data_IF_962892899113
#
_entry.id   IF_962892899113
#
_cell.length_a   1.000
_cell.length_b   1.000
_cell.length_c   1.000
_cell.angle_alpha   90.00
_cell.angle_beta   90.00
_cell.angle_gamma   90.00
#
_symmetry.space_group_name_H-M   'P 1'
#
loop_
_entity.id
_entity.type
_entity.pdbx_description
1 polymer ?
#
# COMPACT_ATOMS: atom_id res chain seq x y z
N UNK A 1 -30.29 -3.80 15.26
CA UNK A 1 -29.69 -4.48 16.73
C UNK A 1 -28.87 -4.95 16.59
N UNK A 2 -27.81 -4.29 17.35
CA UNK A 2 -26.04 -4.58 17.24
C UNK A 2 -25.23 -3.30 17.57
N UNK A 3 -25.81 -2.16 17.44
CA UNK A 3 -24.84 -1.18 18.26
C UNK A 3 -24.80 -1.44 19.28
N UNK A 4 -23.29 -1.81 19.77
CA UNK A 4 -23.08 -2.52 21.01
C UNK A 4 -21.32 -2.75 21.08
N UNK A 5 -20.56 -3.26 19.63
CA UNK A 5 -19.39 -3.79 20.13
C UNK A 5 -18.16 -2.95 19.52
N UNK A 6 -18.41 -1.25 19.48
CA UNK A 6 -17.20 -0.60 19.18
C UNK A 6 -16.28 -0.44 20.86
N UNK A 7 -16.85 -0.41 21.63
CA UNK A 7 -16.08 0.02 22.97
C UNK A 7 -15.10 -1.57 23.24
N UNK A 8 -15.02 -2.79 23.22
CA UNK A 8 -13.85 -3.89 23.25
C UNK A 8 -13.07 -4.60 22.05
N UNK A 9 -13.08 -3.56 21.42
CA UNK A 9 -12.07 -4.27 20.40
C UNK A 9 -10.72 -3.40 20.60
N UNK A 10 -10.24 -2.21 21.12
CA UNK A 10 -9.29 -2.08 21.53
C UNK A 10 -8.69 -2.37 22.49
N UNK A 11 -9.28 -2.68 23.68
CA UNK A 11 -9.22 -4.05 24.54
C UNK A 11 -8.40 -5.11 24.29
N UNK A 12 -9.02 -6.07 23.06
CA UNK A 12 -9.37 -6.81 22.28
C UNK A 12 -7.81 -6.62 22.11
N UNK A 13 -6.98 -5.54 21.47
CA UNK A 13 -6.27 -6.00 20.63
C UNK A 13 -4.59 -5.76 21.40
N UNK A 14 -5.03 -5.08 22.32
CA UNK A 14 -4.24 -5.01 23.63
C UNK A 14 -3.87 -6.20 24.15
N UNK A 15 -4.58 -6.66 24.78
CA UNK A 15 -4.65 -8.59 24.82
C UNK A 15 -4.17 -9.24 24.18
N UNK A 16 -4.23 -9.13 23.04
CA UNK A 16 -3.57 -10.27 21.49
C UNK A 16 -2.54 -10.37 21.33
N UNK A 17 -1.71 -8.78 22.35
CA UNK A 17 -0.45 -8.65 22.00
C UNK A 17 0.39 -8.53 23.29
N UNK A 18 -0.38 -8.98 24.06
CA UNK A 18 0.16 -9.01 25.45
C UNK A 18 1.20 -10.13 25.52
N UNK A 19 2.72 -9.27 25.61
CA UNK A 19 3.93 -10.09 26.07
C UNK A 19 4.83 -9.73 24.88
N UNK A 20 4.45 -8.86 23.91
CA UNK A 20 4.99 -8.66 22.87
C UNK A 20 5.80 -7.37 22.83
N UNK A 21 7.13 -7.49 23.23
CA UNK A 21 8.33 -6.45 23.58
C UNK A 21 8.30 -5.45 22.49
N UNK A 22 7.84 -4.27 22.28
CA UNK A 22 8.15 -3.07 21.49
C UNK A 22 9.52 -2.56 21.29
N UNK A 23 9.37 -2.43 19.71
CA UNK A 23 11.21 -2.49 19.01
C UNK A 23 10.72 -0.94 18.42
N UNK A 24 12.18 -0.53 18.51
CA UNK A 24 12.18 0.83 17.41
C UNK A 24 11.99 -0.19 15.90
N UNK A 25 11.71 0.91 15.27
CA UNK A 25 10.99 0.55 14.15
C UNK A 25 12.32 -0.29 13.16
N UNK A 26 13.47 0.84 13.23
CA UNK A 26 14.98 0.15 12.47
C UNK A 26 15.67 -1.19 13.00
N UNK A 27 14.91 -1.78 14.35
CA UNK A 27 15.78 -2.77 15.22
C UNK A 27 15.05 -3.92 13.78
N UNK A 28 15.80 -5.16 15.08
CA UNK A 28 15.10 -6.25 14.95
C UNK A 28 13.74 -6.42 14.26
N UNK A 29 12.69 -7.68 13.87
CA UNK A 29 11.65 -7.38 14.19
C UNK A 29 10.84 -7.96 14.90
N UNK A 30 9.69 -7.10 15.12
CA UNK A 30 9.02 -7.06 17.01
C UNK A 30 8.23 -8.64 16.59
N UNK A 31 7.34 -8.90 16.12
CA UNK A 31 7.12 -10.62 15.96
C UNK A 31 6.94 -11.11 14.28
N UNK A 32 6.45 -12.11 14.51
CA UNK A 32 6.60 -13.33 13.05
C UNK A 32 4.88 -13.16 13.15
N UNK A 33 4.40 -12.95 12.23
CA UNK A 33 3.01 -13.36 11.88
C UNK A 33 2.89 -14.41 10.52
N UNK A 34 1.76 -15.56 11.33
CA UNK A 34 1.89 -16.83 9.87
C UNK A 34 0.58 -16.40 9.63
N UNK A 35 0.13 -16.45 8.56
CA UNK A 35 -1.59 -16.27 8.18
C UNK A 35 -1.89 -16.46 6.78
N UNK A 36 -3.20 -16.76 6.33
CA UNK A 36 -3.83 -17.25 5.09
C UNK A 36 -4.69 -15.94 4.60
N UNK A 37 -4.02 -15.34 3.52
CA UNK A 37 -5.10 -13.87 2.66
C UNK A 37 -6.25 -14.59 2.20
N UNK A 38 -7.44 -14.60 2.21
CA UNK A 38 -8.34 -14.63 1.01
C UNK A 38 -8.56 -13.54 0.20
N UNK A 39 -8.40 -12.13 1.16
CA UNK A 39 -8.46 -10.86 -0.14
C UNK A 39 -7.24 -9.99 0.01
N UNK A 40 -7.18 -9.20 -1.02
CA UNK A 40 -6.12 -8.06 -0.81
C UNK A 40 -6.69 -7.45 0.05
N UNK A 41 -7.63 -6.80 0.68
CA UNK A 41 -8.22 -5.69 1.84
C UNK A 41 -7.17 -5.58 2.94
N UNK A 42 -6.74 -7.19 3.50
CA UNK A 42 -5.59 -6.90 4.49
C UNK A 42 -4.22 -6.25 4.25
N UNK A 43 -4.01 -6.44 3.20
CA UNK A 43 -2.55 -5.65 2.44
C UNK A 43 -2.71 -4.54 2.25
N UNK A 44 -3.95 -3.86 2.27
CA UNK A 44 -4.08 -2.46 2.21
C UNK A 44 -4.39 -1.75 3.92
N UNK A 45 -5.08 -2.25 4.46
CA UNK A 45 -5.26 -1.91 5.67
C UNK A 45 -3.66 -2.11 6.18
N UNK A 46 -3.00 -2.92 6.05
CA UNK A 46 -1.74 -3.11 6.53
C UNK A 46 -0.28 -2.06 5.78
N UNK A 47 -0.76 -1.53 4.36
CA UNK A 47 -0.24 -0.41 4.04
C UNK A 47 -0.72 1.02 5.08
N UNK A 48 -2.09 1.12 5.01
CA UNK A 48 -2.81 2.38 5.70
C UNK A 48 -2.05 2.19 7.37
N UNK A 49 -1.66 1.12 7.70
CA UNK A 49 -1.51 0.77 9.35
C UNK A 49 -0.29 1.08 9.99
N UNK A 50 0.59 0.50 8.63
CA UNK A 50 2.18 1.46 8.36
C UNK A 50 2.15 2.90 8.12
N UNK A 51 1.88 3.73 7.80
CA UNK A 51 1.52 5.07 7.41
C UNK A 51 1.65 5.97 8.69
N UNK A 52 0.20 5.26 9.26
CA UNK A 52 -0.45 5.76 10.62
C UNK A 52 0.42 5.46 11.51
N UNK A 53 1.25 4.59 11.75
CA UNK A 53 2.31 3.89 12.85
C UNK A 53 1.32 3.56 13.77
N UNK A 54 0.04 2.93 12.97
CA UNK A 54 -1.13 2.30 14.55
C UNK A 54 -0.83 0.93 14.60
N UNK A 55 -2.24 0.28 15.28
CA UNK A 55 -2.13 -1.37 15.60
C UNK A 55 -1.06 -2.00 15.90
N UNK A 56 -0.70 -3.43 14.87
CA UNK A 56 0.40 -4.07 14.72
C UNK A 56 1.88 -3.29 14.55
N UNK A 57 1.54 -1.75 13.89
CA UNK A 57 2.97 -1.03 13.57
C UNK A 57 3.24 -0.40 15.29
N UNK A 58 2.72 -0.59 16.40
CA UNK A 58 2.99 0.22 17.43
C UNK A 58 3.82 -0.80 18.21
N UNK A 59 4.12 -1.97 17.74
CA UNK A 59 5.03 -2.78 18.28
C UNK A 59 6.99 -2.85 17.81
N UNK A 60 6.39 -1.88 16.68
CA UNK A 60 8.35 -2.53 16.01
C UNK A 60 7.63 -2.55 14.43
N UNK A 61 8.24 -3.46 14.25
CA UNK A 61 8.35 -4.33 12.54
C UNK A 61 8.34 -5.55 12.44
N UNK A 62 6.55 -6.00 12.29
CA UNK A 62 6.48 -7.50 12.23
C UNK A 62 6.84 -7.63 10.61
N UNK A 63 7.40 -8.74 10.88
CA UNK A 63 7.26 -9.98 9.25
C UNK A 63 6.06 -10.73 9.15
N UNK A 64 5.86 -11.03 8.27
CA UNK A 64 4.24 -11.74 7.58
C UNK A 64 4.74 -12.62 6.59
N UNK A 65 4.30 -13.99 7.14
CA UNK A 65 4.19 -15.44 6.21
C UNK A 65 3.20 -15.56 6.18
N UNK A 66 2.64 -15.24 4.24
CA UNK A 66 1.23 -15.42 4.20
C UNK A 66 1.28 -16.04 3.12
N UNK A 67 0.56 -17.03 3.03
CA UNK A 67 -0.64 -17.70 2.33
C UNK A 67 -1.47 -17.32 1.03
N UNK A 68 -1.11 -16.79 -0.09
CA UNK A 68 -2.56 -16.13 -0.44
C UNK A 68 -2.47 -16.51 -1.87
N UNK A 69 -3.86 -16.17 -3.11
CA UNK A 69 -3.53 -16.77 -4.00
C UNK A 69 -2.91 -16.52 -5.00
N UNK A 70 -2.02 -16.75 -5.61
CA UNK A 70 -0.98 -16.68 -7.14
C UNK A 70 -1.72 -15.28 -7.91
N UNK A 71 -3.40 -14.73 -8.41
CA UNK A 71 -3.87 -13.74 -8.37
C UNK A 71 -3.52 -12.31 -7.77
N UNK A 72 -3.37 -12.65 -6.65
CA UNK A 72 -3.31 -11.53 -5.44
C UNK A 72 -1.79 -10.96 -5.06
N UNK A 73 -1.16 -12.26 -5.45
CA UNK A 73 0.46 -12.34 -5.55
C UNK A 73 1.06 -11.01 -6.55
N UNK A 74 0.25 -11.72 -7.81
CA UNK A 74 0.66 -11.06 -8.84
C UNK A 74 0.21 -9.76 -9.16
N UNK A 75 -0.79 -9.36 -8.39
CA UNK A 75 -1.49 -8.06 -8.28
C UNK A 75 -0.36 -7.16 -7.40
N UNK A 76 0.07 -7.99 -6.39
CA UNK A 76 0.94 -7.01 -5.68
C UNK A 76 2.32 -6.59 -6.14
N UNK A 77 2.79 -8.00 -7.01
CA UNK A 77 3.78 -7.88 -7.67
C UNK A 77 4.08 -7.38 -8.46
N UNK A 78 3.19 -6.71 -9.56
CA UNK A 78 3.02 -6.01 -10.70
C UNK A 78 4.15 -5.41 -10.68
N UNK A 79 4.40 -5.02 -12.17
CA UNK A 79 5.27 -3.98 -12.55
C UNK A 79 4.52 -3.05 -13.92
N UNK A 80 5.36 -2.26 -14.10
CA UNK A 80 4.77 -1.26 -15.23
C UNK A 80 4.61 -2.30 -16.60
N UNK A 81 5.56 -3.28 -16.89
CA UNK A 81 5.45 -4.37 -18.10
C UNK A 81 4.38 -4.92 -18.13
N UNK A 82 3.94 -5.40 -16.84
CA UNK A 82 2.68 -5.73 -16.50
C UNK A 82 1.59 -5.38 -17.17
N UNK A 83 1.76 -3.82 -17.50
CA UNK A 83 0.01 -3.17 -18.37
C UNK A 83 -1.15 -2.66 -17.48
N UNK A 84 -1.74 -2.26 -18.02
CA UNK A 84 -2.97 -1.79 -17.62
C UNK A 84 -3.95 -2.41 -16.72
N UNK A 85 -3.89 -4.01 -16.67
CA UNK A 85 -4.96 -4.98 -15.69
C UNK A 85 -4.59 -4.60 -14.53
N UNK A 86 -3.26 -4.88 -14.34
CA UNK A 86 -2.48 -5.87 -13.16
C UNK A 86 -1.67 -4.60 -12.15
N UNK A 87 -0.73 -3.58 -12.68
CA UNK A 87 -0.02 -3.18 -11.88
C UNK A 87 -0.68 -1.31 -11.90
N UNK A 88 -1.09 -1.61 -10.37
CA UNK A 88 -1.79 -0.49 -9.76
C UNK A 88 -1.52 0.41 -8.19
N UNK A 89 -2.16 1.48 -8.16
CA UNK A 89 -2.13 1.85 -6.91
C UNK A 89 -1.34 1.08 -5.65
N UNK A 90 -1.81 -0.06 -5.56
CA UNK A 90 -1.75 -1.13 -4.13
C UNK A 90 -0.35 -1.79 -4.72
N UNK A 91 -0.41 -2.30 -5.63
CA UNK A 91 1.32 -2.66 -6.29
C UNK A 91 2.35 -1.53 -6.13
N UNK A 92 2.04 -0.26 -6.55
CA UNK A 92 3.28 0.51 -6.24
C UNK A 92 3.65 1.08 -4.82
N UNK A 93 2.41 1.02 -4.07
CA UNK A 93 2.46 1.12 -2.89
C UNK A 93 2.98 0.44 -1.87
N UNK A 94 2.74 -1.05 -2.11
CA UNK A 94 3.72 -2.54 -1.28
C UNK A 94 4.52 -2.72 -1.99
N UNK A 95 5.54 -2.42 -3.30
CA UNK A 95 6.79 -2.60 -3.82
C UNK A 95 7.59 -1.33 -2.99
N UNK A 96 6.84 0.19 -3.16
CA UNK A 96 7.52 0.61 -2.14
C UNK A 96 8.17 0.47 -0.82
N UNK A 97 6.55 0.23 0.02
CA UNK A 97 6.67 0.03 1.40
C UNK A 97 7.59 -1.45 1.79
N UNK A 98 7.32 -2.48 1.20
CA UNK A 98 7.53 -3.79 1.85
C UNK A 98 8.61 -4.42 0.70
N UNK A 99 9.30 -5.21 1.61
CA UNK A 99 10.69 -6.12 1.04
C UNK A 99 9.59 -7.30 0.88
N UNK A 100 9.42 -8.34 -0.22
CA UNK A 100 8.63 -9.31 -0.34
C UNK A 100 9.32 -10.17 -0.90
N UNK A 101 9.28 -11.75 -0.32
CA UNK A 101 9.78 -12.79 -1.03
C UNK A 101 8.69 -14.02 -1.51
N UNK A 102 9.04 -14.39 -2.36
CA UNK A 102 8.00 -15.83 -2.49
C UNK A 102 9.11 -17.23 -2.31
N UNK A 103 8.57 -17.72 -0.94
CA UNK A 103 8.99 -18.36 0.06
C UNK A 103 8.96 -19.83 -1.08
N UNK A 104 7.61 -20.36 -1.72
CA UNK A 104 7.27 -21.18 -2.38
C UNK A 104 5.76 -21.32 -2.97
N UNK A 105 5.29 -22.34 -3.60
CA UNK A 105 3.92 -22.93 -3.83
C UNK A 105 3.52 -24.64 -2.92
N UNK A 106 2.37 -24.03 -2.11
CA UNK A 106 2.03 -25.39 -1.80
C UNK A 106 0.62 -25.71 -2.66
N UNK A 107 0.33 -27.14 -2.96
CA UNK A 107 -1.04 -27.37 -3.49
C UNK A 107 -2.28 -26.62 -2.56
N UNK A 108 -3.42 -26.23 -3.39
CA UNK A 108 -4.71 -25.52 -2.77
C UNK A 108 -5.22 -26.84 -1.70
N UNK A 109 -5.00 -28.07 -2.31
CA UNK A 109 -5.77 -29.72 -1.86
C UNK A 109 -5.02 -29.60 -0.12
N UNK A 110 -3.66 -28.75 0.11
CA UNK A 110 -2.60 -29.54 1.72
C UNK A 110 -3.59 -28.24 2.59
N UNK A 111 -4.32 -27.41 2.33
CA UNK A 111 -4.80 -26.39 3.10
C UNK A 111 -6.63 -26.59 3.45
N UNK A 112 -6.67 -26.64 5.26
CA UNK A 112 -8.19 -26.61 5.48
C UNK A 112 -8.49 -25.38 5.81
N UNK A 113 -9.69 -24.77 6.09
CA UNK A 113 -10.64 -25.26 5.59
C UNK A 113 -10.51 -25.27 3.62
N UNK A 114 -10.87 -25.86 2.49
CA UNK A 114 -10.88 -25.47 0.93
C UNK A 114 -11.89 -24.71 0.94
N UNK A 115 -11.59 -23.32 0.55
CA UNK A 115 -12.47 -22.19 -0.07
C UNK A 115 -13.29 -22.95 -1.10
N UNK A 116 -14.50 -22.48 -1.33
CA UNK A 116 -15.45 -22.54 -2.08
C UNK A 116 -14.94 -22.24 -3.65
N UNK A 117 -14.68 -23.19 -4.46
CA UNK A 117 -14.17 -23.33 -6.00
C UNK A 117 -14.41 -21.73 -6.69
N UNK A 118 -14.03 -20.71 -7.44
CA UNK A 118 -13.66 -19.36 -7.54
C UNK A 118 -14.88 -20.09 -8.93
N UNK A 119 -16.18 -19.64 -8.85
CA UNK A 119 -16.78 -19.61 -10.51
C UNK A 119 -16.18 -18.78 -11.58
N UNK A 120 -15.84 -19.63 -12.42
CA UNK A 120 -15.04 -18.88 -13.79
C UNK A 120 -16.10 -17.90 -14.37
N UNK A 121 -16.58 -16.67 -13.88
CA UNK A 121 -17.06 -15.62 -15.24
C UNK A 121 -16.36 -15.52 -16.03
N UNK A 122 -17.06 -15.42 -16.85
CA UNK A 122 -16.98 -15.09 -18.78
C UNK A 122 -15.66 -14.20 -18.43
N UNK A 123 -14.06 -14.31 -18.39
CA UNK A 123 -13.14 -13.26 -18.36
C UNK A 123 -11.95 -13.30 -19.06
N UNK A 124 -11.06 -12.97 -19.85
CA UNK A 124 -10.41 -13.01 -20.66
C UNK A 124 -9.20 -14.06 -20.60
N UNK A 125 -8.70 -14.48 -21.30
CA UNK A 125 -7.68 -15.74 -21.48
C UNK A 125 -6.68 -15.56 -20.00
N UNK A 126 -5.76 -14.46 -20.06
CA UNK A 126 -4.98 -14.34 -18.84
C UNK A 126 -5.65 -14.46 -17.65
N UNK A 127 -6.81 -13.55 -17.86
CA UNK A 127 -7.64 -14.05 -15.85
C UNK A 127 -7.61 -15.64 -15.76
N UNK A 128 -8.22 -16.22 -16.83
CA UNK A 128 -8.68 -17.89 -17.05
C UNK A 128 -7.69 -18.75 -16.07
N UNK A 129 -6.08 -18.40 -16.59
CA UNK A 129 -4.76 -19.07 -16.21
C UNK A 129 -4.81 -18.72 -14.84
N UNK A 130 -4.91 -17.55 -14.32
CA UNK A 130 -4.29 -16.70 -13.10
C UNK A 130 -5.95 -17.74 -12.09
N UNK A 131 -6.97 -17.91 -12.46
CA UNK A 131 -8.10 -18.40 -11.95
C UNK A 131 -7.57 -20.18 -11.42
N UNK A 132 -6.96 -20.47 -12.79
CA UNK A 132 -6.63 -22.01 -12.83
C UNK A 132 -5.83 -22.04 -11.88
N UNK A 133 -4.90 -21.11 -11.41
CA UNK A 133 -3.92 -21.49 -10.87
C UNK A 133 -4.23 -21.02 -9.48
N UNK A 134 -4.78 -20.02 -9.06
CA UNK A 134 -5.97 -19.71 -7.85
C UNK A 134 -6.52 -20.89 -7.09
N UNK A 135 -7.70 -21.91 -7.89
CA UNK A 135 -7.78 -23.52 -7.69
C UNK A 135 -6.99 -24.71 -7.40
N UNK A 136 -5.85 -24.11 -7.42
CA UNK A 136 -4.68 -25.14 -7.73
C UNK A 136 -3.55 -25.22 -6.38
N UNK A 137 -3.15 -23.92 -6.93
CA UNK A 137 -2.10 -23.22 -5.90
C UNK A 137 -2.16 -22.13 -4.51
N UNK A 138 -1.48 -22.30 -3.80
CA UNK A 138 -1.10 -20.82 -2.69
C UNK A 138 -0.06 -20.97 -2.86
N UNK A 139 0.24 -19.55 -3.37
CA UNK A 139 1.82 -18.83 -2.86
C UNK A 139 2.29 -18.53 -1.78
N UNK A 140 3.30 -19.46 -0.82
CA UNK A 140 3.66 -18.43 -0.02
C UNK A 140 4.92 -17.77 0.50
N UNK A 141 4.49 -16.07 0.93
CA UNK A 141 5.33 -14.66 0.89
C UNK A 141 5.91 -14.45 2.44
N UNK A 142 6.67 -14.63 2.36
CA UNK A 142 7.34 -13.45 3.13
C UNK A 142 7.06 -11.85 3.05
N UNK A 143 6.52 -11.42 3.69
CA UNK A 143 6.26 -9.62 3.62
C UNK A 143 6.71 -8.69 4.86
N UNK A 144 7.51 -7.91 4.33
CA UNK A 144 8.46 -7.12 5.48
C UNK A 144 8.23 -5.95 5.66
N UNK A 145 7.87 -4.75 6.14
CA UNK A 145 7.73 -3.66 6.04
C UNK A 145 9.33 -3.09 5.71
N UNK A 146 9.95 -2.49 4.69
CA UNK A 146 10.97 -2.29 4.59
C UNK A 146 12.06 -1.31 5.85
N UNK A 147 13.37 -1.73 6.80
CA UNK A 147 13.82 -1.14 7.68
C UNK A 147 14.26 0.55 7.46
N UNK A 148 14.47 0.88 6.14
CA UNK A 148 14.66 2.01 5.71
C UNK A 148 13.88 2.98 5.59
N UNK A 149 12.32 2.52 5.91
CA UNK A 149 11.48 3.27 5.29
C UNK A 149 11.76 4.92 5.86
N UNK A 150 11.79 4.90 6.61
CA UNK A 150 11.63 6.40 7.27
C UNK A 150 12.67 7.22 7.43
N UNK A 151 13.87 6.46 7.20
CA UNK A 151 15.47 6.94 7.06
C UNK A 151 16.16 7.47 6.14
N UNK A 152 15.63 6.59 5.03
CA UNK A 152 16.36 6.52 3.54
C UNK A 152 15.00 7.22 2.11
N UNK A 153 14.03 6.48 2.35
CA UNK A 153 12.93 6.03 1.61
C UNK A 153 12.42 7.37 1.32
N UNK A 154 11.55 7.43 2.76
CA UNK A 154 10.67 8.68 3.25
C UNK A 154 10.49 9.09 4.43
N UNK A 155 10.54 10.61 4.74
CA UNK A 155 10.61 11.08 6.09
C UNK A 155 9.68 10.82 6.68
N UNK A 156 9.22 10.39 8.28
CA UNK A 156 8.12 9.96 8.34
C UNK A 156 7.04 10.72 8.56
N UNK A 157 6.84 12.17 8.46
CA UNK A 157 6.23 13.39 8.27
C UNK A 157 5.08 13.31 6.36
N UNK A 158 5.90 12.73 6.18
CA UNK A 158 5.65 12.91 4.60
C UNK A 158 5.11 11.36 3.89
N UNK A 159 4.98 10.69 4.97
CA UNK A 159 4.65 8.81 4.95
C UNK A 159 3.41 9.25 4.18
N UNK A 160 2.25 10.28 5.11
CA UNK A 160 0.89 10.29 4.48
C UNK A 160 0.49 11.38 3.65
N UNK A 161 1.58 12.26 2.93
CA UNK A 161 1.33 12.96 2.30
C UNK A 161 1.77 11.99 0.52
N UNK A 162 3.27 11.46 0.89
CA UNK A 162 3.06 10.15 -0.20
C UNK A 162 2.39 9.69 -0.53
N UNK A 163 1.34 8.82 0.28
CA UNK A 163 0.49 7.99 0.22
C UNK A 163 -0.36 8.49 -1.08
N UNK A 164 -1.02 9.89 -0.41
CA UNK A 164 -2.36 10.86 -1.34
C UNK A 164 -1.90 10.99 -2.31
N UNK A 165 -0.24 11.51 -2.53
CA UNK A 165 0.13 11.65 -3.69
C UNK A 165 -0.40 10.92 -4.91
N UNK A 166 0.52 9.36 -4.39
CA UNK A 166 -0.23 7.72 -5.35
C UNK A 166 -0.87 7.76 -5.38
N UNK A 167 -1.96 8.06 -4.57
CA UNK A 167 -3.76 7.43 -4.27
C UNK A 167 -4.04 8.61 -5.91
N UNK A 168 -3.62 9.79 -5.33
CA UNK A 168 -4.16 10.58 -6.57
C UNK A 168 -4.03 10.72 -8.33
N UNK A 169 -2.89 10.03 -7.98
CA UNK A 169 -2.25 10.30 -9.32
C UNK A 169 -2.60 8.96 -10.22
N UNK A 170 -2.80 8.07 -9.48
CA UNK A 170 -3.05 6.69 -9.90
C UNK A 170 -4.30 6.10 -10.03
N UNK A 171 -4.93 6.69 -9.25
CA UNK A 171 -6.63 6.61 -9.78
C UNK A 171 -6.65 6.26 -11.50
N UNK A 172 -6.46 6.86 -12.41
CA UNK A 172 -6.24 6.42 -13.70
C UNK A 172 -4.66 6.39 -14.27
N UNK A 173 -4.43 5.33 -14.54
CA UNK A 173 -2.79 5.15 -14.53
C UNK A 173 -2.24 5.65 -16.02
N UNK A 174 -3.14 5.79 -17.18
CA UNK A 174 -3.85 6.79 -17.93
C UNK A 174 -3.02 8.07 -18.10
N UNK A 175 -3.44 8.70 -16.88
CA UNK A 175 -3.02 10.28 -16.25
C UNK A 175 -1.54 10.68 -16.84
N UNK A 176 -1.23 11.13 -17.47
CA UNK A 176 0.05 11.97 -18.17
C UNK A 176 0.38 12.74 -16.52
N UNK A 177 1.47 12.47 -16.10
CA UNK A 177 2.76 12.99 -15.01
C UNK A 177 2.35 14.60 -15.25
N UNK A 178 3.24 15.11 -16.18
CA UNK A 178 3.16 16.80 -15.94
C UNK A 178 1.58 17.35 -16.24
N UNK A 179 0.98 17.08 -17.25
CA UNK A 179 -0.71 17.84 -16.75
C UNK A 179 -1.58 17.85 -15.38
N UNK A 180 -0.66 15.89 -14.65
CA UNK A 180 -1.64 16.03 -13.50
C UNK A 180 -0.62 17.05 -12.14
N UNK A 181 0.62 16.95 -12.59
CA UNK A 181 1.53 17.55 -11.48
C UNK A 181 1.42 19.09 -11.20
N UNK A 182 0.22 19.60 -12.76
CA UNK A 182 -0.13 20.92 -12.93
C UNK A 182 -1.45 21.43 -12.22
N UNK A 183 -1.77 20.73 -11.99
CA UNK A 183 -3.61 20.36 -11.47
C UNK A 183 -3.16 21.48 -9.68
N UNK A 184 -1.68 20.50 -9.22
CA UNK A 184 -1.17 21.32 -7.88
C UNK A 184 -0.51 22.97 -7.85
N UNK A 185 0.58 22.83 -9.18
CA UNK A 185 1.82 23.81 -8.91
C UNK A 185 1.50 23.60 -10.23
N UNK A 186 1.12 25.04 -11.23
CA UNK A 186 1.02 25.75 -12.63
C UNK A 186 2.18 25.45 -12.98
N UNK A 187 2.45 25.50 -14.16
CA UNK A 187 4.24 25.70 -15.32
C UNK A 187 5.15 25.30 -14.80
N UNK A 188 4.60 23.75 -13.30
CA UNK A 188 5.84 23.11 -12.68
C UNK A 188 6.64 22.24 -13.96
N UNK A 189 5.62 21.82 -14.91
CA UNK A 189 5.98 20.32 -15.71
C UNK A 189 7.84 20.64 -16.52
N UNK A 190 7.95 22.25 -16.60
CA UNK A 190 9.25 22.57 -16.94
C UNK A 190 10.51 22.06 -16.68
N UNK A 191 9.99 21.77 -15.18
CA UNK A 191 11.06 21.43 -13.94
C UNK A 191 11.26 19.87 -14.13
N UNK A 192 10.24 19.18 -14.90
CA UNK A 192 10.53 17.96 -15.07
C UNK A 192 11.08 16.69 -16.03
N UNK A 193 10.65 17.97 -17.66
CA UNK A 193 10.97 17.63 -18.40
C UNK A 193 12.90 17.44 -18.78
N UNK A 194 13.56 17.79 -17.98
CA UNK A 194 15.02 17.53 -17.89
C UNK A 194 15.38 16.28 -17.26
N UNK A 195 14.40 15.91 -16.39
CA UNK A 195 14.90 14.36 -15.40
C UNK A 195 14.21 13.46 -16.34
N UNK A 196 13.68 13.49 -17.53
CA UNK A 196 13.39 12.78 -18.82
C UNK A 196 11.55 11.84 -18.47
N UNK A 197 11.07 13.03 -17.38
CA UNK A 197 9.40 13.01 -17.89
C UNK A 197 8.84 14.32 -19.01
N UNK A 198 8.51 13.14 -20.22
CA UNK A 198 7.90 14.06 -21.07
C UNK A 198 6.35 14.48 -20.79
N UNK A 199 6.14 15.11 -21.74
CA UNK A 199 4.45 15.48 -21.97
C UNK A 199 3.38 14.44 -22.23
N UNK A 200 4.19 13.11 -22.55
CA UNK A 200 3.24 11.68 -22.84
C UNK A 200 3.53 10.77 -21.73
N UNK A 201 4.50 10.97 -20.90
CA UNK A 201 4.17 10.36 -19.69
C UNK A 201 3.32 9.90 -18.70
N UNK A 202 3.12 9.04 -18.65
CA UNK A 202 1.49 8.27 -17.70
C UNK A 202 2.49 7.56 -16.81
N UNK A 203 1.08 8.09 -15.48
CA UNK A 203 1.79 7.34 -14.48
C UNK A 203 1.78 5.66 -14.28
N UNK A 204 1.49 5.08 -15.28
CA UNK A 204 1.28 3.70 -15.22
C UNK A 204 2.05 3.28 -15.88
N UNK A 205 3.81 3.93 -16.68
CA UNK A 205 4.82 3.39 -17.01
C UNK A 205 5.58 3.77 -16.05
N UNK A 206 5.67 3.84 -14.90
CA UNK A 206 6.50 4.83 -14.18
C UNK A 206 6.82 3.56 -13.19
N UNK A 207 8.04 3.33 -12.74
CA UNK A 207 8.24 2.27 -11.69
C UNK A 207 7.75 2.84 -10.14
N UNK A 208 7.89 2.00 -9.32
CA UNK A 208 7.49 2.75 -7.62
C UNK A 208 8.88 3.56 -7.07
N UNK A 209 9.73 3.41 -7.65
CA UNK A 209 11.06 4.49 -7.33
C UNK A 209 11.29 6.04 -8.01
N UNK A 210 10.81 5.86 -9.22
CA UNK A 210 10.19 6.82 -10.11
C UNK A 210 9.41 7.76 -9.72
N UNK A 211 8.67 7.16 -9.17
CA UNK A 211 7.16 8.03 -8.49
C UNK A 211 7.51 8.43 -7.26
N UNK A 212 8.31 8.00 -6.68
CA UNK A 212 9.14 8.42 -5.42
C UNK A 212 9.76 9.79 -5.79
N UNK A 213 10.72 9.71 -6.86
CA UNK A 213 11.77 10.20 -7.05
C UNK A 213 11.12 11.90 -7.17
N UNK A 214 9.80 11.92 -8.72
CA UNK A 214 9.09 12.70 -8.54
C UNK A 214 8.58 13.15 -7.48
N UNK A 215 7.51 12.78 -6.49
CA UNK A 215 7.10 13.51 -5.39
C UNK A 215 8.30 14.00 -4.38
N UNK A 216 9.48 13.38 -4.40
CA UNK A 216 10.52 14.09 -3.62
C UNK A 216 10.70 15.31 -4.32
N UNK A 217 11.23 15.53 -5.70
CA UNK A 217 10.98 16.57 -6.44
C UNK A 217 10.24 17.82 -6.58
N UNK A 218 8.97 16.72 -6.53
CA UNK A 218 7.64 18.02 -6.52
C UNK A 218 7.36 18.84 -5.22
N UNK A 219 7.30 18.26 -4.58
CA UNK A 219 7.77 18.19 -2.77
C UNK A 219 8.70 19.90 -2.54
N UNK A 220 9.70 19.66 -3.43
CA UNK A 220 10.97 21.00 -3.14
C UNK A 220 10.41 21.62 -3.91
N UNK A 221 9.46 22.19 -4.66
CA UNK A 221 9.40 23.22 -5.78
C UNK A 221 8.90 24.09 -4.70
N UNK A 222 9.26 25.73 -5.15
CA UNK A 222 9.05 26.85 -4.72
C UNK A 222 8.13 27.40 -4.02
N UNK A 223 7.20 27.06 -5.13
CA UNK A 223 5.25 26.99 -5.06
C UNK A 223 4.60 26.42 -4.16
N UNK A 224 5.19 24.78 -3.35
CA UNK A 224 4.81 23.52 -3.09
C UNK A 224 3.78 24.47 -1.73
N UNK A 225 3.96 25.01 -0.77
CA UNK A 225 3.65 26.02 0.03
C UNK A 225 2.34 26.69 -0.35
N UNK A 226 2.44 27.32 -1.19
CA UNK A 226 1.06 28.27 -2.00
C UNK A 226 0.20 27.28 -2.81
N UNK A 227 0.93 26.24 -2.96
CA UNK A 227 -0.20 24.94 -3.68
C UNK A 227 -1.35 24.39 -3.18
N UNK A 228 -2.49 23.78 -3.93
CA UNK A 228 -3.53 23.32 -3.46
C UNK A 228 -3.30 21.96 -2.94
N UNK A 229 -2.02 21.87 -2.82
CA UNK A 229 -1.44 19.94 -2.71
C UNK A 229 -2.08 19.51 -1.22
N UNK A 230 -1.71 20.61 -0.40
CA UNK A 230 -1.57 20.22 1.21
C UNK A 230 -3.04 20.60 1.69
N UNK A 231 -4.13 21.35 1.03
CA UNK A 231 -5.19 21.89 1.47
C UNK A 231 -6.11 20.48 0.58
N UNK A 232 -5.65 19.76 -0.86
CA UNK A 232 -6.38 18.58 -0.88
C UNK A 232 -5.93 17.68 -0.31
N UNK A 233 -5.31 17.15 0.30
CA UNK A 233 -4.55 16.08 1.50
C UNK A 233 -6.01 16.30 2.61
N UNK A 234 -5.77 17.22 3.35
CA UNK A 234 -6.37 17.96 4.19
C UNK A 234 -8.16 17.26 4.22
N UNK A 235 -8.34 17.96 3.02
CA UNK A 235 -9.48 17.50 2.72
C UNK A 235 -9.79 16.07 2.61
N UNK A 236 -9.19 15.56 2.05
CA UNK A 236 -9.00 13.85 1.29
C UNK A 236 -8.70 13.29 2.90
N UNK A 237 -8.11 13.38 3.99
CA UNK A 237 -7.68 13.18 5.36
C UNK A 237 -9.11 13.14 6.23
N UNK A 238 -9.73 14.29 6.30
CA UNK A 238 -10.91 14.75 6.90
C UNK A 238 -11.81 13.27 6.38
N UNK A 239 -12.34 13.33 5.25
CA UNK A 239 -13.15 12.38 4.55
C UNK A 239 -12.99 10.74 4.57
N UNK A 240 -11.11 10.20 5.01
CA UNK A 240 -10.80 9.27 5.18
C UNK A 240 -11.10 8.57 6.59
N UNK A 241 -10.72 9.90 7.67
CA UNK A 241 -11.09 9.84 9.17
C UNK A 241 -12.74 9.36 9.91
N UNK A 242 -13.39 9.98 8.75
CA UNK A 242 -14.78 10.18 9.16
C UNK A 242 -15.15 8.63 8.60
N UNK A 243 -14.66 8.03 7.47
CA UNK A 243 -15.00 6.84 7.17
C UNK A 243 -14.53 5.64 8.20
N UNK A 244 -13.45 5.82 8.61
CA UNK A 244 -12.69 5.06 9.46
C UNK A 244 -13.38 4.86 10.73
N UNK A 245 -13.27 5.70 11.19
CA UNK A 245 -13.44 6.43 12.46
C UNK A 245 -12.31 6.58 13.17
N UNK A 246 -12.67 8.11 14.05
CA UNK A 246 -11.93 8.97 14.45
C UNK A 246 -11.25 8.09 16.30
N UNK A 247 -11.55 7.18 16.31
CA UNK A 247 -11.07 6.26 17.45
C UNK A 247 -10.25 5.04 17.26
N UNK A 248 -9.42 4.90 15.97
CA UNK A 248 -9.10 4.09 15.06
C UNK A 248 -7.28 4.22 14.97
N UNK A 249 -7.65 6.06 15.36
CA UNK A 249 -6.43 6.20 14.65
C UNK A 249 -5.79 7.86 15.54
N UNK A 250 -5.36 7.51 17.00
CA UNK A 250 -4.53 8.38 17.65
C UNK A 250 -3.29 8.32 16.85
N UNK A 251 -2.95 9.61 16.00
CA UNK A 251 -1.73 9.80 15.39
C UNK A 251 -0.99 11.00 16.72
N UNK A 252 0.49 9.94 16.76
CA UNK A 252 1.03 10.86 17.94
C UNK A 252 1.89 12.01 17.08
N UNK A 253 1.54 13.81 17.62
CA UNK A 253 2.69 14.73 17.14
C UNK A 253 1.28 15.61 16.41
N UNK A 254 -0.24 15.66 16.78
CA UNK A 254 -0.70 16.63 16.83
C UNK A 254 -1.20 17.59 18.49
N UNK A 255 -0.40 17.96 18.63
CA UNK A 255 -0.73 19.37 19.56
C UNK A 255 -1.41 20.35 19.13
#
# INVERSE_FOLDING_TARGET
MGVNDMHSEGDKIKNTFEGVQKKQYEEEPSMHIICMLPSIRFIKQLMIFLILKNNIMLYGRPVFYIGMAPSLFKYLSATCSDGYFYYRTSSILFQTFFHYQQLGTIPRSAILPLPSKLNSLKRTKKSKDLIQADNKDVVIVRIEPKANLYTEILEETTAIPFWFFIQQTTLSRSTRVIPKLEDWIPNCGTLFIPKGIDIFTEFGHLEPMQLLEIYKNFRKLPDMERSSFYSSLELYMSKFYDYYGTHSLTVPGIE
#
